data_IF_806885321292
#
_entry.id   IF_806885321292
#
_cell.length_a   1.000
_cell.length_b   1.000
_cell.length_c   1.000
_cell.angle_alpha   90.00
_cell.angle_beta   90.00
_cell.angle_gamma   90.00
#
_symmetry.space_group_name_H-M   'P 1'
#
loop_
_entity.id
_entity.type
_entity.pdbx_description
1 polymer ?
#
# COMPACT_ATOMS: atom_id res chain seq x y z
N UNK A 1 -15.80 15.79 -7.63
CA UNK A 1 -15.06 15.60 -7.84
C UNK A 1 -13.95 15.04 -7.58
N UNK A 2 -13.09 14.10 -7.91
CA UNK A 2 -11.92 13.19 -7.52
C UNK A 2 -10.80 14.47 -7.08
N UNK A 3 -10.17 14.62 -5.81
CA UNK A 3 -9.24 15.06 -5.09
C UNK A 3 -7.66 14.49 -5.80
N UNK A 4 -6.79 15.46 -6.16
CA UNK A 4 -5.80 15.11 -6.89
C UNK A 4 -4.78 14.35 -5.60
N UNK A 5 -4.12 13.65 -5.65
CA UNK A 5 -3.07 12.93 -4.88
C UNK A 5 -2.00 14.54 -4.24
N UNK A 6 -1.89 13.87 -3.04
CA UNK A 6 -0.72 15.26 -2.90
C UNK A 6 0.31 15.25 -3.15
N UNK A 7 1.06 14.03 -3.86
CA UNK A 7 2.47 13.95 -4.30
C UNK A 7 2.36 15.05 -5.81
N UNK A 8 0.88 14.93 -6.41
CA UNK A 8 0.99 15.94 -7.35
C UNK A 8 0.71 17.21 -7.36
N UNK A 9 -0.08 17.71 -6.39
CA UNK A 9 -0.22 18.67 -5.66
C UNK A 9 1.05 19.66 -5.60
N UNK A 10 1.71 18.45 -4.85
CA UNK A 10 3.28 19.04 -4.49
C UNK A 10 4.21 18.71 -5.16
N UNK A 11 3.98 18.31 -6.91
CA UNK A 11 5.19 18.23 -7.40
C UNK A 11 6.24 17.62 -7.18
N UNK A 12 6.17 16.22 -6.82
CA UNK A 12 7.07 15.17 -5.99
C UNK A 12 7.01 13.65 -6.39
N UNK A 13 7.79 13.19 -5.98
CA UNK A 13 7.90 11.62 -6.82
C UNK A 13 6.44 11.11 -5.86
N UNK A 14 5.74 10.03 -6.19
CA UNK A 14 5.23 9.23 -4.59
C UNK A 14 6.10 8.51 -3.71
N UNK A 15 5.25 8.74 -2.63
CA UNK A 15 6.25 8.16 -1.74
C UNK A 15 5.57 6.51 -1.13
N UNK A 16 6.22 5.57 -1.38
CA UNK A 16 5.89 4.43 -0.78
C UNK A 16 6.50 3.49 0.53
N UNK A 17 6.18 3.41 1.51
CA UNK A 17 6.11 2.44 2.24
C UNK A 17 6.47 1.11 2.46
N UNK A 18 7.35 0.46 2.59
CA UNK A 18 7.35 -1.00 2.49
C UNK A 18 7.17 -1.33 3.72
N UNK A 19 5.95 -2.03 4.55
CA UNK A 19 7.01 -2.82 5.91
C UNK A 19 6.51 -4.50 5.71
N UNK A 20 7.89 -4.88 5.95
CA UNK A 20 7.68 -6.35 5.73
C UNK A 20 9.22 -6.54 6.05
N UNK A 21 8.82 -7.95 6.90
CA UNK A 21 10.29 -8.42 7.57
C UNK A 21 11.34 -9.29 6.81
N UNK A 22 10.70 -9.82 5.50
CA UNK A 22 11.50 -10.03 4.52
C UNK A 22 12.18 -9.65 3.70
N UNK A 23 13.08 -9.09 4.13
CA UNK A 23 14.28 -8.79 3.29
C UNK A 23 14.42 -8.63 1.73
N UNK A 24 14.13 -10.34 1.38
CA UNK A 24 14.39 -11.52 0.14
C UNK A 24 12.98 -10.82 -0.64
N UNK A 25 12.22 -10.23 0.12
CA UNK A 25 11.23 -9.84 -0.84
C UNK A 25 11.14 -8.67 -1.19
N UNK A 26 11.54 -7.40 0.44
CA UNK A 26 11.35 -6.31 0.15
C UNK A 26 12.65 -5.69 -0.18
N UNK A 27 13.83 -5.92 -0.46
CA UNK A 27 14.55 -5.25 -1.26
C UNK A 27 14.82 -5.20 -3.24
N UNK A 28 14.19 -6.74 -3.61
CA UNK A 28 13.80 -6.49 -5.29
C UNK A 28 12.63 -5.42 -5.54
N UNK A 29 11.28 -5.16 -4.63
CA UNK A 29 10.17 -4.68 -4.19
C UNK A 29 10.85 -3.45 -4.53
N UNK A 30 11.93 -2.70 -3.46
CA UNK A 30 11.98 -1.58 -3.29
C UNK A 30 13.22 -1.03 -4.44
N UNK A 31 13.92 -2.06 -5.02
CA UNK A 31 14.54 -1.87 -6.37
C UNK A 31 13.71 -1.51 -7.21
N UNK A 32 12.84 -2.39 -7.58
CA UNK A 32 11.68 -2.51 -9.17
C UNK A 32 10.96 -1.05 -8.71
N UNK A 33 10.45 -0.57 -7.50
CA UNK A 33 9.57 0.59 -8.01
C UNK A 33 10.45 1.82 -7.67
N UNK A 34 11.82 2.42 -7.26
CA UNK A 34 12.79 3.00 -7.03
C UNK A 34 13.09 3.42 -8.85
N UNK A 35 13.55 2.24 -9.49
CA UNK A 35 13.57 2.43 -10.66
C UNK A 35 12.56 3.07 -11.87
N UNK A 36 11.16 3.00 -11.19
CA UNK A 36 9.76 3.63 -11.79
C UNK A 36 9.83 5.28 -11.36
N UNK A 37 10.67 5.42 -11.03
CA UNK A 37 10.56 7.09 -10.01
C UNK A 37 9.99 7.22 -8.78
N UNK A 38 9.79 6.02 -8.08
CA UNK A 38 8.70 6.68 -6.69
C UNK A 38 9.99 6.42 -5.69
N UNK A 39 9.67 7.29 -4.53
CA UNK A 39 10.46 7.48 -3.48
C UNK A 39 10.33 6.42 -2.66
N UNK A 40 11.11 5.32 -2.08
CA UNK A 40 10.62 4.21 -1.63
C UNK A 40 11.09 4.26 -0.04
N UNK A 41 10.74 3.75 0.92
CA UNK A 41 11.32 3.24 2.20
C UNK A 41 10.80 2.33 2.65
N UNK A 42 11.73 1.34 3.43
CA UNK A 42 11.67 0.01 3.82
C UNK A 42 11.55 -0.21 5.48
N UNK A 43 11.15 -0.40 6.59
CA UNK A 43 11.00 -0.99 7.56
C UNK A 43 10.39 -2.80 7.73
N UNK A 44 11.54 -3.16 8.62
CA UNK A 44 11.22 -4.28 8.77
C UNK A 44 9.96 -5.23 9.65
N UNK A 45 9.56 -4.10 10.38
CA UNK A 45 8.08 -4.76 11.46
C UNK A 45 7.25 -3.62 11.97
N UNK A 46 6.33 -3.84 12.52
CA UNK A 46 5.09 -3.35 12.73
C UNK A 46 5.26 -2.51 13.22
N UNK A 47 5.98 -1.97 14.28
CA UNK A 47 6.31 -0.75 15.08
C UNK A 47 6.75 0.18 14.46
N UNK A 48 8.03 -0.23 13.94
CA UNK A 48 8.53 0.65 12.53
C UNK A 48 7.77 1.51 11.77
N UNK A 49 6.81 0.29 11.29
CA UNK A 49 6.15 0.90 10.55
C UNK A 49 5.05 1.80 10.86
N UNK A 50 4.30 1.85 11.43
CA UNK A 50 3.58 2.74 12.46
C UNK A 50 4.39 4.50 12.90
N UNK A 51 5.48 4.02 13.34
CA UNK A 51 6.77 5.28 13.54
C UNK A 51 6.94 6.05 11.86
N UNK A 52 7.05 5.04 11.04
CA UNK A 52 7.36 5.86 9.59
C UNK A 52 6.11 6.12 9.15
N UNK A 53 4.69 5.87 9.01
CA UNK A 53 3.57 6.37 8.57
C UNK A 53 3.91 7.80 8.92
N UNK A 54 4.55 8.80 10.18
CA UNK A 54 4.33 10.23 10.46
C UNK A 54 5.52 10.47 9.40
N UNK A 55 6.42 9.85 9.63
CA UNK A 55 7.91 10.33 9.30
C UNK A 55 8.05 10.32 7.79
N UNK A 56 7.47 9.09 7.04
CA UNK A 56 7.45 9.23 5.84
C UNK A 56 6.62 9.94 5.20
N UNK A 57 5.11 9.98 6.07
CA UNK A 57 4.28 10.44 5.37
C UNK A 57 3.92 9.93 3.54
N UNK A 58 3.57 8.20 3.76
CA UNK A 58 3.41 7.93 2.21
C UNK A 58 2.69 7.92 1.64
N UNK A 59 2.13 8.08 0.68
CA UNK A 59 0.97 8.06 -0.70
C UNK A 59 1.13 6.50 -0.95
N UNK A 60 1.36 5.31 -0.82
CA UNK A 60 1.01 3.86 -0.80
C UNK A 60 1.64 3.26 0.70
N UNK A 61 1.29 2.38 0.94
CA UNK A 61 1.94 1.07 1.73
C UNK A 61 1.93 -0.08 1.15
N UNK A 62 2.94 -0.79 1.26
CA UNK A 62 2.91 -1.95 0.85
C UNK A 62 3.21 -2.75 2.24
N UNK A 63 2.29 -3.32 2.91
CA UNK A 63 2.41 -4.08 4.18
C UNK A 63 2.04 -6.08 4.36
N UNK A 64 2.74 -6.11 4.97
CA UNK A 64 2.74 -7.44 5.57
C UNK A 64 2.12 -7.87 6.33
N UNK A 65 0.96 -8.50 6.20
CA UNK A 65 0.16 -9.26 7.12
C UNK A 65 0.75 -9.84 8.41
N UNK A 66 1.85 -10.53 8.63
CA UNK A 66 2.65 -11.44 8.89
C UNK A 66 3.77 -10.43 10.17
N UNK A 67 3.64 -10.06 10.58
CA UNK A 67 5.42 -9.44 11.17
C UNK A 67 5.57 -9.46 12.30
N UNK A 68 6.58 -9.64 12.96
CA UNK A 68 6.88 -9.47 14.69
C UNK A 68 6.76 -8.21 15.22
N UNK A 69 6.33 -8.08 16.26
CA UNK A 69 6.21 -6.82 17.00
C UNK A 69 4.59 -6.50 16.70
N UNK A 70 3.74 -6.15 15.89
CA UNK A 70 2.80 -5.23 15.43
C UNK A 70 2.75 -6.37 13.89
N UNK A 71 1.20 -6.72 14.19
CA UNK A 71 0.92 -7.33 12.92
C UNK A 71 0.55 -6.28 11.70
N UNK A 72 0.62 -6.85 10.34
CA UNK A 72 -0.02 -5.89 9.41
C UNK A 72 -1.56 -5.20 9.54
N UNK A 73 -2.36 -5.98 10.05
CA UNK A 73 -3.67 -5.57 10.27
C UNK A 73 -3.88 -4.39 11.27
N UNK A 74 -3.00 -4.45 12.50
CA UNK A 74 -3.02 -3.59 13.16
C UNK A 74 -2.39 -2.09 13.01
N UNK A 75 -1.14 -2.29 11.87
CA UNK A 75 -0.29 -1.11 11.36
C UNK A 75 -1.47 -0.51 10.51
N UNK A 76 -2.17 -1.39 9.57
CA UNK A 76 -3.68 -0.67 8.89
C UNK A 76 -4.73 -0.20 9.46
N UNK A 77 -4.65 -0.64 11.11
CA UNK A 77 -6.04 -0.55 11.47
C UNK A 77 -5.67 1.25 12.21
N UNK A 78 -4.18 1.12 12.31
CA UNK A 78 -4.28 3.20 13.07
C UNK A 78 -3.91 3.07 12.24
N UNK A 79 -3.01 3.19 10.76
CA UNK A 79 -3.30 4.16 9.76
C UNK A 79 -4.52 4.98 9.74
N UNK A 80 -5.81 3.79 9.41
CA UNK A 80 -7.00 4.44 9.06
C UNK A 80 -7.74 5.10 10.00
N UNK A 81 -6.88 5.26 11.48
CA UNK A 81 -7.47 5.72 12.77
C UNK A 81 -7.03 7.25 13.18
N UNK A 82 -5.91 7.24 12.26
CA UNK A 82 -5.18 8.81 12.39
C UNK A 82 -5.52 9.71 11.32
N UNK A 83 -6.75 9.99 10.28
CA UNK A 83 -6.80 10.79 9.30
C UNK A 83 -6.11 10.45 8.44
N UNK A 84 -5.37 9.28 7.91
CA UNK A 84 -4.81 9.00 6.93
C UNK A 84 -5.53 8.11 5.98
N UNK A 85 -6.63 8.56 5.35
CA UNK A 85 -7.57 7.81 5.17
C UNK A 85 -7.64 7.31 3.48
N UNK A 86 -6.45 8.81 2.90
CA UNK A 86 -5.90 8.74 1.15
C UNK A 86 -5.12 8.09 0.82
N UNK A 87 -4.54 7.25 2.25
CA UNK A 87 -2.97 6.02 2.10
C UNK A 87 -4.21 4.88 1.69
N UNK A 88 -3.03 4.89 0.28
CA UNK A 88 -3.33 3.47 -0.47
C UNK A 88 -2.76 2.72 0.44
N UNK A 89 -2.98 1.43 0.34
CA UNK A 89 -2.79 0.14 0.65
C UNK A 89 -2.65 -0.99 0.43
N UNK A 90 -1.58 -1.65 0.38
CA UNK A 90 -1.72 -3.32 -0.61
C UNK A 90 -0.97 -4.31 0.84
N UNK A 91 -2.06 -4.93 1.51
CA UNK A 91 -1.72 -6.08 1.94
C UNK A 91 -1.32 -7.28 1.36
N UNK A 92 -0.06 -7.53 1.64
CA UNK A 92 1.10 -8.70 1.56
C UNK A 92 1.22 -9.96 2.27
N UNK A 93 0.52 -11.13 1.77
CA UNK A 93 1.14 -11.93 3.29
C UNK A 93 0.94 -13.62 2.56
N UNK A 94 1.57 -14.38 3.23
CA UNK A 94 1.18 -15.49 2.65
C UNK A 94 0.48 -16.66 3.16
N UNK A 95 -0.67 -15.99 3.75
CA UNK A 95 -1.79 -16.88 4.43
C UNK A 95 -2.56 -16.45 3.88
N UNK A 96 -3.51 -17.57 3.37
CA UNK A 96 -4.25 -17.66 2.09
C UNK A 96 -5.83 -17.75 2.44
N UNK A 97 -5.91 -17.49 3.82
CA UNK A 97 -7.33 -17.88 4.36
C UNK A 97 -8.62 -16.41 4.03
N UNK A 98 -9.41 -16.78 3.19
CA UNK A 98 -10.10 -16.09 2.64
C UNK A 98 -11.11 -14.61 3.66
N UNK A 99 -10.63 -15.52 5.24
CA UNK A 99 -11.24 -14.31 6.26
C UNK A 99 -10.12 -13.34 6.37
N UNK A 100 -9.08 -13.73 6.12
CA UNK A 100 -8.33 -12.76 6.48
C UNK A 100 -8.26 -11.11 5.51
N UNK A 101 -8.85 -12.31 3.85
CA UNK A 101 -8.83 -11.02 2.65
C UNK A 101 -10.13 -10.02 3.15
N UNK A 102 -11.30 -10.57 3.48
CA UNK A 102 -12.16 -9.76 4.12
C UNK A 102 -12.05 -8.85 5.37
N UNK A 103 -10.82 -9.50 6.01
CA UNK A 103 -10.76 -8.32 6.92
C UNK A 103 -9.81 -7.38 6.66
N UNK A 104 -8.90 -7.66 6.07
CA UNK A 104 -8.39 -6.46 5.03
C UNK A 104 -8.98 -5.46 4.63
N UNK A 105 -9.74 -5.72 3.89
CA UNK A 105 -10.65 -4.70 2.76
C UNK A 105 -11.57 -4.16 4.07
N UNK A 106 -12.23 -4.78 4.59
CA UNK A 106 -13.32 -4.12 5.98
C UNK A 106 -12.07 -3.05 6.84
N UNK A 107 -10.81 -3.25 7.21
CA UNK A 107 -10.29 -2.46 7.37
C UNK A 107 -9.39 -1.49 6.70
N UNK A 108 -10.22 -1.38 5.58
CA UNK A 108 -9.65 -0.40 4.21
C UNK A 108 -8.63 -0.98 3.30
N UNK A 109 -8.13 -2.03 3.02
CA UNK A 109 -6.66 -1.83 2.35
C UNK A 109 -7.47 -2.16 0.80
N UNK A 110 -6.79 -1.35 0.13
CA UNK A 110 -7.18 -1.34 -1.12
C UNK A 110 -6.83 -2.38 -2.16
N UNK A 111 -5.52 -3.54 -2.10
CA UNK A 111 -5.88 -5.01 -3.15
C UNK A 111 -4.79 -5.66 -1.73
N UNK A 112 -5.00 -6.98 -2.06
CA UNK A 112 -4.94 -7.93 -1.39
C UNK A 112 -3.83 -8.84 -2.54
N UNK A 113 -2.40 -9.17 -2.25
CA UNK A 113 -1.49 -10.11 -2.71
C UNK A 113 -1.31 -10.82 -2.41
N UNK A 114 -1.51 -12.43 -2.98
CA UNK A 114 -0.45 -13.67 -1.91
C UNK A 114 1.05 -13.62 -2.14
N UNK A 115 1.41 -14.27 -1.27
CA UNK A 115 2.90 -14.46 -1.48
C UNK A 115 2.86 -16.22 -1.98
N UNK A 116 3.65 -16.65 -2.80
CA UNK A 116 4.88 -15.41 -3.50
C UNK A 116 3.92 -14.70 -4.96
N UNK A 117 4.43 -13.84 -5.32
CA UNK A 117 4.28 -13.10 -6.70
C UNK A 117 4.63 -12.43 -6.99
N UNK A 118 4.39 -12.74 -8.71
CA UNK A 118 5.04 -12.13 -9.44
C UNK A 118 5.23 -10.40 -9.47
N UNK A 119 6.79 -9.46 -9.57
CA UNK A 119 6.61 -8.66 -9.50
C UNK A 119 5.91 -7.78 -10.07
N UNK A 120 5.36 -8.28 -11.24
CA UNK A 120 4.46 -6.90 -12.34
C UNK A 120 3.50 -7.19 -11.59
N UNK A 121 2.82 -8.13 -10.56
CA UNK A 121 1.69 -8.11 -10.31
C UNK A 121 1.59 -6.94 -9.60
N UNK A 122 2.83 -6.93 -8.19
CA UNK A 122 2.80 -5.76 -7.64
C UNK A 122 2.83 -4.54 -8.55
N UNK A 123 3.38 -4.41 -9.57
CA UNK A 123 3.82 -3.35 -9.65
C UNK A 123 2.54 -2.56 -10.78
N UNK A 124 1.63 -3.10 -10.83
CA UNK A 124 1.03 -2.66 -11.84
C UNK A 124 -0.37 -2.58 -10.62
N UNK A 125 -0.40 -2.88 -9.64
CA UNK A 125 -1.13 -3.00 -8.65
C UNK A 125 -0.60 -1.59 -7.92
N UNK A 126 0.30 -1.48 -7.95
CA UNK A 126 1.06 0.41 -7.24
C UNK A 126 0.47 1.36 -8.20
N UNK A 127 1.05 0.74 -9.38
CA UNK A 127 0.69 2.18 -10.92
C UNK A 127 -0.44 2.55 -10.63
N UNK A 128 -1.40 1.55 -10.50
CA UNK A 128 -3.13 1.56 -10.64
C UNK A 128 -3.46 2.78 -9.31
N UNK A 129 -3.06 2.01 -8.35
CA UNK A 129 -3.61 2.70 -7.28
C UNK A 129 -3.04 4.00 -6.97
N UNK A 130 -1.48 4.36 -7.56
CA UNK A 130 -1.27 6.19 -7.61
C UNK A 130 -1.94 6.21 -8.72
N UNK A 131 -2.44 5.84 -9.70
CA UNK A 131 -2.82 7.06 -10.68
C UNK A 131 -4.01 7.33 -10.67
N UNK A 132 -5.27 6.18 -10.11
CA UNK A 132 -6.46 6.79 -9.45
C UNK A 132 -6.34 7.90 -8.35
N UNK A 133 -7.53 9.30 -8.61
CA UNK A 133 -7.31 9.69 -8.01
C UNK A 133 -8.06 9.80 -6.83
N UNK A 134 -8.21 10.69 -5.38
CA UNK A 134 -8.68 9.90 -4.26
C UNK A 134 -9.81 10.31 -4.83
N UNK A 135 -11.33 9.56 -4.14
CA UNK A 135 -12.86 9.77 -4.63
C UNK A 135 -13.31 10.05 -3.63
N UNK A 136 -13.96 11.20 -3.93
CA UNK A 136 -14.88 10.97 -1.95
C UNK A 136 -16.39 9.80 -3.01
N UNK A 137 -15.88 8.76 -3.07
CA UNK A 137 -16.96 8.17 -4.04
C UNK A 137 -17.47 7.72 -4.45
N UNK A 138 -17.09 8.19 -5.75
CA UNK A 138 -16.75 7.95 -6.95
C UNK A 138 -15.98 7.34 -7.82
N UNK A 139 -16.56 6.45 -8.14
CA UNK A 139 -15.35 5.82 -8.92
C UNK A 139 -15.64 6.01 -10.05
N UNK A 140 -15.74 5.87 -10.61
CA UNK A 140 -16.34 5.89 -11.21
C UNK A 140 -16.22 4.82 -12.43
N UNK A 141 -15.94 4.61 -12.12
CA UNK A 141 -16.46 4.33 -12.75
C UNK A 141 -15.47 4.07 -13.71
N UNK A 142 -15.15 4.12 -14.09
CA UNK A 142 -14.75 3.91 -14.60
C UNK A 142 -14.33 3.24 -14.43
N UNK A 143 -14.30 2.70 -14.64
CA UNK A 143 -13.76 2.72 -14.50
C UNK A 143 -13.83 1.41 -15.18
N UNK A 144 -13.52 1.54 -14.97
CA UNK A 144 -13.55 0.88 -15.11
C UNK A 144 -14.05 0.21 -16.10
N UNK A 145 -13.92 0.56 -16.02
CA UNK A 145 -13.61 0.13 -16.79
C UNK A 145 -12.79 -0.23 -17.37
N UNK A 146 -12.48 -0.63 -17.52
CA UNK A 146 -12.01 -1.10 -18.14
C UNK A 146 -12.07 -1.95 -18.05
N UNK A 147 -12.29 -1.65 -17.91
CA UNK A 147 -11.58 -2.61 -18.03
C UNK A 147 -11.76 -3.13 -18.84
N UNK A 148 -10.78 -3.05 -18.84
CA UNK A 148 -10.63 -3.67 -18.96
C UNK A 148 -10.14 -4.50 -19.05
#
# INVERSE_FOLDING_TARGET
MPIAPGWQTENRPPRILIVDDDFEIADPVKFALQKLGYEVTHVPDGNQGVAAIATVNPDLMVLDMMMPGRSGFLVLEHLRSTKKSDVRVIMVTGNEGERHQAYARMLGADDYIHKPFAMDRLVQSVQKLLDEPFADGEITAATESETE
#
